data_IF_122863907886
#
_entry.id   IF_122863907886
#
_cell.length_a   1.000
_cell.length_b   1.000
_cell.length_c   1.000
_cell.angle_alpha   90.00
_cell.angle_beta   90.00
_cell.angle_gamma   90.00
#
_symmetry.space_group_name_H-M   'P 1'
#
loop_
_entity.id
_entity.type
_entity.pdbx_description
1 polymer ?
#
# COMPACT_ATOMS: atom_id res chain seq x y z
N UNK A 1 -12.36 -4.20 0.36
CA UNK A 1 -11.85 -2.71 0.17
C UNK A 1 -13.16 -1.39 -0.16
N UNK A 2 -13.34 -0.17 0.35
CA UNK A 2 -14.00 0.59 0.58
C UNK A 2 -12.92 1.96 -0.51
N UNK A 3 -13.44 2.42 -1.70
CA UNK A 3 -13.27 3.21 -2.49
C UNK A 3 -12.99 4.65 -1.51
N UNK A 4 -12.08 5.24 -1.54
CA UNK A 4 -12.57 7.07 -0.85
C UNK A 4 -12.96 7.08 0.27
N UNK A 5 -12.34 5.98 1.25
CA UNK A 5 -12.87 5.53 2.86
C UNK A 5 -12.71 7.05 3.03
N UNK A 6 -11.99 7.99 3.63
CA UNK A 6 -11.70 8.80 3.75
C UNK A 6 -13.17 9.83 3.62
N UNK A 7 -13.89 9.78 2.83
CA UNK A 7 -15.45 10.42 2.18
C UNK A 7 -16.15 10.13 3.23
N UNK A 8 -15.91 8.78 3.47
CA UNK A 8 -17.63 7.79 3.82
C UNK A 8 -17.79 8.20 4.92
N UNK A 9 -19.01 8.59 5.28
CA UNK A 9 -19.48 9.13 6.56
C UNK A 9 -19.06 7.83 7.85
N UNK A 10 -19.11 8.39 8.83
CA UNK A 10 -18.23 7.94 9.92
C UNK A 10 -19.72 6.62 10.58
N UNK A 11 -20.90 7.30 10.82
CA UNK A 11 -22.12 6.28 10.83
C UNK A 11 -22.19 5.13 9.92
N UNK A 12 -22.35 5.72 8.94
CA UNK A 12 -21.99 4.32 8.02
C UNK A 12 -20.86 3.47 7.78
N UNK A 13 -19.62 3.47 8.10
CA UNK A 13 -18.41 3.08 8.63
C UNK A 13 -18.84 1.80 9.66
N UNK A 14 -19.52 2.16 11.12
CA UNK A 14 -19.39 1.87 11.95
C UNK A 14 -20.56 0.86 12.16
N UNK A 15 -21.88 1.09 11.46
CA UNK A 15 -22.69 0.07 10.87
C UNK A 15 -22.92 -1.18 9.84
N UNK A 16 -21.56 -0.67 9.05
CA UNK A 16 -21.00 -1.80 8.12
C UNK A 16 -19.92 -2.73 8.70
N UNK A 17 -19.53 -2.33 9.64
CA UNK A 17 -18.39 -2.91 10.73
C UNK A 17 -18.77 -4.13 11.29
N UNK A 18 -20.47 -3.36 12.11
CA UNK A 18 -20.99 -4.49 13.26
C UNK A 18 -21.54 -5.03 12.31
N UNK A 19 -22.28 -4.87 10.74
CA UNK A 19 -22.68 -5.87 10.10
C UNK A 19 -21.84 -7.26 9.67
N UNK A 20 -20.79 -6.58 9.40
CA UNK A 20 -20.16 -7.92 8.47
C UNK A 20 -18.83 -8.49 9.88
N UNK A 21 -18.84 -7.80 10.63
CA UNK A 21 -18.62 -8.80 12.49
C UNK A 21 -19.63 -10.29 12.76
N UNK A 22 -21.23 -9.51 12.80
CA UNK A 22 -21.95 -10.68 12.90
C UNK A 22 -22.31 -11.43 11.50
N UNK A 23 -21.86 -11.56 10.60
CA UNK A 23 -22.10 -12.33 9.79
C UNK A 23 -20.56 -13.56 9.24
N UNK A 24 -19.77 -12.76 10.00
CA UNK A 24 -18.33 -13.46 9.77
C UNK A 24 -17.43 -12.21 11.11
N UNK A 25 -16.93 -12.83 12.14
CA UNK A 25 -16.28 -12.32 12.87
C UNK A 25 -14.64 -11.94 12.51
N UNK A 26 -14.29 -12.42 11.69
CA UNK A 26 -12.87 -12.40 10.48
C UNK A 26 -12.64 -11.49 9.72
N UNK A 27 -13.52 -10.74 9.81
CA UNK A 27 -14.09 -10.20 8.17
C UNK A 27 -13.27 -9.29 8.13
N UNK A 28 -12.25 -8.89 7.53
CA UNK A 28 -11.09 -7.75 7.06
C UNK A 28 -11.93 -6.51 6.47
N UNK A 29 -11.71 -5.32 6.68
CA UNK A 29 -12.40 -4.30 6.29
C UNK A 29 -11.13 -3.23 5.87
N UNK A 30 -10.61 -2.92 4.78
CA UNK A 30 -9.68 -2.04 4.08
C UNK A 30 -10.65 -0.76 4.02
N UNK A 31 -9.88 0.16 3.83
CA UNK A 31 -10.15 1.52 3.16
C UNK A 31 -9.23 1.79 2.69
N UNK A 32 -9.33 2.81 1.32
CA UNK A 32 -8.35 3.22 0.81
C UNK A 32 -8.75 4.96 1.07
N UNK A 33 -7.19 5.59 1.79
CA UNK A 33 -6.80 6.77 2.06
C UNK A 33 -5.78 7.42 1.50
N UNK A 34 -6.35 8.45 0.73
CA UNK A 34 -4.99 9.16 0.09
C UNK A 34 -3.81 10.01 1.37
N UNK A 35 -4.19 10.44 2.25
CA UNK A 35 -3.72 11.43 3.00
C UNK A 35 -4.47 11.75 4.25
N UNK A 36 -4.20 12.79 5.26
CA UNK A 36 -4.87 13.16 6.43
C UNK A 36 -4.53 12.31 7.61
N UNK A 37 -5.26 12.08 8.88
CA UNK A 37 -5.13 11.06 9.93
C UNK A 37 -5.77 9.61 9.63
N UNK A 38 -5.24 8.77 9.78
CA UNK A 38 -5.69 7.46 9.17
C UNK A 38 -6.28 6.69 10.93
N UNK A 39 -6.52 7.57 12.05
CA UNK A 39 -6.83 6.96 12.85
C UNK A 39 -8.32 7.54 13.03
N UNK A 40 -8.89 8.24 12.11
CA UNK A 40 -10.19 9.15 12.01
C UNK A 40 -11.03 7.64 11.79
N UNK A 41 -10.91 6.95 10.74
CA UNK A 41 -11.39 6.22 9.85
C UNK A 41 -11.06 4.08 10.61
N UNK A 42 -9.55 4.46 10.76
CA UNK A 42 -9.08 3.20 11.18
C UNK A 42 -9.04 3.04 12.41
N UNK A 43 -10.31 2.10 12.96
CA UNK A 43 -10.54 2.04 14.64
C UNK A 43 -11.21 0.89 14.92
N UNK A 44 -11.09 0.48 16.03
CA UNK A 44 -11.96 -0.47 16.85
C UNK A 44 -13.39 -1.07 16.19
N UNK A 45 -13.98 0.42 16.05
CA UNK A 45 -15.37 0.81 15.57
C UNK A 45 -15.76 0.59 13.89
N UNK A 46 -14.82 1.18 13.44
CA UNK A 46 -14.55 1.13 11.41
C UNK A 46 -13.96 0.57 10.83
N UNK A 47 -12.24 0.41 10.36
CA UNK A 47 -11.92 -0.56 9.26
C UNK A 47 -10.77 -0.59 9.91
N UNK A 48 -10.27 -2.12 9.74
CA UNK A 48 -9.28 -2.69 10.27
C UNK A 48 -7.96 -2.26 9.94
N UNK A 49 -8.02 -1.19 8.70
CA UNK A 49 -6.46 -1.20 7.87
C UNK A 49 -7.26 -0.31 6.87
N UNK A 50 -6.44 0.64 6.20
CA UNK A 50 -6.07 2.11 4.96
C UNK A 50 -4.42 1.48 4.44
N UNK A 51 -4.85 1.92 2.83
CA UNK A 51 -3.76 2.13 2.06
C UNK A 51 -2.86 3.28 2.55
N UNK A 52 -1.32 2.87 2.96
CA UNK A 52 -0.58 3.24 2.96
C UNK A 52 0.53 4.31 2.25
N UNK A 53 -0.35 5.68 1.59
CA UNK A 53 0.11 6.55 0.30
C UNK A 53 1.35 7.04 0.68
N UNK A 54 1.24 7.45 2.35
CA UNK A 54 2.23 8.30 2.39
C UNK A 54 3.77 7.18 2.42
N UNK A 55 4.04 6.07 3.03
CA UNK A 55 4.79 4.95 2.95
C UNK A 55 5.18 4.83 1.46
N UNK A 56 4.27 4.66 0.67
CA UNK A 56 4.61 4.61 -0.85
C UNK A 56 5.25 5.95 -1.93
N UNK A 57 4.85 6.86 -1.23
CA UNK A 57 5.65 7.98 -1.68
C UNK A 57 7.29 7.48 -1.20
N UNK A 58 6.99 7.71 -0.08
CA UNK A 58 8.74 7.63 0.39
C UNK A 58 9.10 6.45 -0.02
N UNK A 59 8.78 5.26 -0.34
CA UNK A 59 9.49 3.93 -0.88
C UNK A 59 10.25 4.57 -2.60
N UNK A 60 9.41 4.84 -3.28
CA UNK A 60 10.09 5.02 -4.85
C UNK A 60 10.60 5.84 -4.97
N UNK A 61 10.45 7.20 -4.01
CA UNK A 61 11.24 9.00 -3.87
C UNK A 61 12.52 8.49 -3.09
N UNK A 62 12.45 7.88 -2.78
CA UNK A 62 13.81 6.96 -1.69
C UNK A 62 14.96 6.69 -2.44
N UNK A 63 15.12 5.25 -3.22
CA UNK A 63 15.28 4.83 -4.51
C UNK A 63 15.97 5.30 -5.24
N UNK A 64 14.90 6.55 -6.06
CA UNK A 64 15.26 7.67 -6.71
C UNK A 64 16.22 8.62 -6.53
N UNK A 65 16.11 9.03 -5.55
CA UNK A 65 17.07 10.38 -4.84
C UNK A 65 18.10 9.49 -4.26
N UNK A 66 18.40 8.15 -4.13
CA UNK A 66 19.44 7.28 -3.19
C UNK A 66 19.45 7.76 -1.79
N UNK A 67 18.81 8.61 -1.04
CA UNK A 67 17.96 9.16 0.05
C UNK A 67 17.28 8.39 0.41
N UNK A 68 17.26 7.53 1.96
CA UNK A 68 16.21 6.96 3.01
C UNK A 68 15.90 7.88 3.68
N UNK A 69 16.11 9.15 3.67
CA UNK A 69 15.53 10.03 4.67
C UNK A 69 13.96 9.73 4.56
N UNK A 70 13.78 10.11 3.62
CA UNK A 70 11.76 10.05 3.58
C UNK A 70 11.32 8.98 4.04
N UNK A 71 11.74 7.79 3.06
CA UNK A 71 10.77 6.56 3.99
C UNK A 71 11.25 6.40 5.24
N UNK A 72 12.65 6.37 5.86
CA UNK A 72 13.32 6.47 7.36
C UNK A 72 12.34 7.46 8.17
N UNK A 73 11.76 8.73 7.53
CA UNK A 73 11.18 9.32 8.90
C UNK A 73 9.44 8.93 8.42
N UNK A 74 8.66 8.65 7.71
CA UNK A 74 7.43 7.99 7.82
C UNK A 74 7.17 6.73 8.90
N UNK A 75 8.22 5.60 8.60
CA UNK A 75 8.26 4.62 9.31
C UNK A 75 7.91 5.01 10.80
N UNK A 76 9.35 5.83 11.28
CA UNK A 76 9.61 6.71 12.63
C UNK A 76 8.52 6.87 12.78
N UNK A 77 7.83 7.85 12.11
CA UNK A 77 6.28 8.62 12.25
C UNK A 77 5.46 8.02 12.39
N UNK A 78 5.27 6.66 12.03
CA UNK A 78 4.13 5.85 12.04
C UNK A 78 3.98 4.80 13.31
N UNK A 79 5.30 4.48 13.06
CA UNK A 79 5.32 3.30 13.85
C UNK A 79 6.97 2.95 14.69
N UNK A 80 7.26 4.05 14.72
CA UNK A 80 8.58 4.28 15.91
C UNK A 80 8.18 3.89 17.66
N UNK A 81 9.30 4.30 18.50
CA UNK A 81 8.86 3.49 19.41
C UNK A 81 8.48 5.08 20.27
N UNK A 82 8.32 5.89 19.49
CA UNK A 82 8.14 7.22 20.27
C UNK A 82 6.75 7.31 21.01
N UNK A 83 6.15 7.97 21.76
CA UNK A 83 5.01 7.97 22.44
C UNK A 83 4.33 8.74 21.14
N UNK A 84 4.63 9.49 20.64
CA UNK A 84 4.13 10.40 19.59
C UNK A 84 3.88 9.74 18.01
N UNK A 85 4.16 8.33 18.34
CA UNK A 85 3.65 7.44 16.74
C UNK A 85 2.15 7.47 16.90
N UNK A 86 2.35 7.56 15.42
CA UNK A 86 0.60 7.75 14.79
C UNK A 86 -0.02 6.52 15.17
N UNK A 87 0.60 5.36 13.90
CA UNK A 87 -0.28 3.80 14.18
C UNK A 87 0.35 2.88 14.78
N UNK A 88 0.69 2.93 16.25
CA UNK A 88 1.40 1.79 17.01
C UNK A 88 0.64 0.89 17.12
N UNK A 89 1.06 -0.05 16.60
CA UNK A 89 0.24 -1.55 17.07
C UNK A 89 -0.89 -1.57 15.77
N UNK A 90 -1.13 -0.51 14.80
CA UNK A 90 -2.09 -0.94 13.61
C UNK A 90 -1.21 -1.42 12.77
N UNK A 91 -2.17 -1.99 11.72
CA UNK A 91 -1.32 -2.74 10.61
C UNK A 91 -1.71 -1.84 9.03
N UNK A 92 -1.28 -0.82 8.06
CA UNK A 92 -1.42 -0.49 7.13
C UNK A 92 -1.30 -1.07 5.87
N UNK A 93 -2.27 -1.35 4.77
CA UNK A 93 -1.87 -1.88 3.36
C UNK A 93 -0.63 -1.24 2.74
N UNK A 94 0.29 -1.76 2.72
CA UNK A 94 1.87 -1.32 2.04
C UNK A 94 1.58 -2.06 0.44
N UNK A 95 2.46 -0.60 -0.26
CA UNK A 95 2.29 -1.26 -1.42
C UNK A 95 3.38 -0.62 -2.46
N UNK A 96 4.04 -1.14 -3.37
CA UNK A 96 5.06 -0.05 -4.05
C UNK A 96 4.08 0.30 -5.33
N UNK A 97 3.05 -0.15 -5.62
CA UNK A 97 2.05 0.52 -6.43
C UNK A 97 0.77 -0.25 -6.32
N UNK A 98 -0.15 0.43 -7.71
CA UNK A 98 -1.29 -0.10 -7.54
C UNK A 98 -2.26 0.47 -8.89
N UNK A 99 -3.54 0.10 -9.03
CA UNK A 99 -4.45 0.44 -10.26
C UNK A 99 -4.38 1.51 -10.71
N UNK A 100 -4.09 2.41 -9.54
CA UNK A 100 -4.39 4.41 -9.76
C UNK A 100 -3.29 5.13 -10.13
N UNK A 101 -1.83 4.55 -9.59
CA UNK A 101 -0.76 4.90 -9.62
C UNK A 101 0.58 4.43 -10.74
N UNK A 102 1.21 5.20 -11.39
CA UNK A 102 2.56 4.32 -11.89
C UNK A 102 3.00 3.33 -11.79
N UNK A 103 3.15 2.09 -12.59
CA UNK A 103 3.87 1.08 -12.10
C UNK A 103 5.17 1.29 -11.34
N UNK A 104 5.45 0.42 -10.32
CA UNK A 104 6.86 0.54 -9.76
C UNK A 104 8.21 0.36 -10.59
N UNK A 105 7.74 -0.30 -11.51
CA UNK A 105 9.11 -0.98 -12.48
C UNK A 105 9.24 0.49 -13.77
N UNK A 106 8.50 1.28 -13.70
CA UNK A 106 8.10 2.73 -14.59
C UNK A 106 8.29 3.59 -14.02
N UNK A 107 8.27 4.07 -12.27
CA UNK A 107 8.38 4.87 -11.87
C UNK A 107 9.97 5.27 -11.27
N UNK A 108 10.67 3.75 -11.03
CA UNK A 108 11.89 3.89 -10.32
C UNK A 108 13.13 4.49 -11.95
N UNK A 109 13.93 5.62 -11.33
CA UNK A 109 15.01 5.94 -12.61
C UNK A 109 16.23 4.61 -12.77
N UNK A 110 16.38 3.71 -11.59
CA UNK A 110 16.76 2.39 -12.10
C UNK A 110 16.16 1.29 -11.86
N UNK A 111 16.05 0.40 -12.78
CA UNK A 111 15.26 -0.99 -12.66
C UNK A 111 15.87 -2.03 -11.42
N UNK A 112 17.28 -2.19 -11.68
CA UNK A 112 18.03 -2.70 -10.45
C UNK A 112 17.49 -2.53 -8.91
N UNK A 113 16.71 -1.62 -9.04
CA UNK A 113 16.14 -1.29 -7.10
C UNK A 113 14.87 -1.87 -7.25
N UNK A 114 14.43 -2.51 -8.26
CA UNK A 114 13.05 -3.31 -7.87
C UNK A 114 12.93 -4.31 -6.81
N UNK A 115 14.12 -5.16 -6.52
CA UNK A 115 14.41 -6.36 -5.84
C UNK A 115 13.91 -5.76 -4.11
N UNK A 116 15.02 -4.15 -4.71
CA UNK A 116 15.01 -3.72 -3.63
C UNK A 116 13.99 -3.08 -2.72
N UNK A 117 13.08 -2.08 -3.56
CA UNK A 117 11.80 -1.73 -3.16
C UNK A 117 10.79 -2.63 -2.51
N UNK A 118 11.16 -4.01 -3.16
CA UNK A 118 9.86 -4.97 -2.48
C UNK A 118 10.56 -5.50 -1.20
N UNK A 119 11.97 -5.70 -1.28
CA UNK A 119 12.76 -5.85 0.18
C UNK A 119 12.28 -5.09 1.33
N UNK A 120 12.21 -3.90 0.80
CA UNK A 120 11.99 -2.83 2.14
C UNK A 120 10.28 -2.81 2.50
N UNK A 121 9.67 -3.13 1.12
CA UNK A 121 8.06 -3.17 1.76
C UNK A 121 7.69 -4.08 2.36
N UNK A 122 8.17 -5.60 1.91
CA UNK A 122 8.07 -6.55 2.97
C UNK A 122 8.71 -6.36 4.40
N UNK A 123 9.63 -6.09 4.43
CA UNK A 123 10.56 -5.84 5.84
C UNK A 123 9.85 -4.88 6.69
N UNK A 124 8.97 -3.80 6.14
CA UNK A 124 8.52 -2.66 6.74
C UNK A 124 7.20 -3.16 7.57
N UNK A 125 6.88 -2.44 8.72
CA UNK A 125 5.17 -2.90 9.61
C UNK A 125 4.59 -2.70 8.76
N UNK A 126 3.01 -3.64 8.57
CA UNK A 126 2.42 -3.68 7.75
C UNK A 126 1.38 -4.74 6.80
N UNK A 127 0.65 -4.56 6.26
CA UNK A 127 0.45 -6.08 5.31
C UNK A 127 1.08 -5.57 3.85
N UNK A 128 1.81 -6.35 4.16
CA UNK A 128 2.26 -5.87 2.10
C UNK A 128 1.50 -6.75 0.62
N UNK A 129 1.62 -5.47 -0.07
CA UNK A 129 0.34 -5.91 -0.53
C UNK A 129 1.42 -5.77 -2.05
N UNK A 130 1.60 -6.62 -3.28
CA UNK A 130 1.66 -6.80 -4.51
C UNK A 130 0.43 -6.66 -5.58
N UNK A 131 0.57 -5.36 -6.60
CA UNK A 131 -0.36 -5.40 -7.63
C UNK A 131 0.24 -6.58 -8.75
N UNK A 132 -0.61 -7.31 -9.28
CA UNK A 132 -1.04 -7.94 -10.36
C UNK A 132 -0.39 -7.55 -11.73
N UNK A 133 0.40 -8.42 -12.40
CA UNK A 133 1.67 -7.62 -13.09
C UNK A 133 2.74 -7.18 -12.54
N UNK A 134 3.44 -6.34 -11.63
CA UNK A 134 4.53 -5.97 -10.97
C UNK A 134 5.44 -7.24 -10.41
N UNK A 135 4.86 -8.29 -9.59
CA UNK A 135 5.62 -9.22 -9.23
C UNK A 135 6.09 -9.52 -10.62
N UNK A 136 5.95 -9.74 -12.09
CA UNK A 136 7.49 -9.73 -13.43
C UNK A 136 7.69 -8.34 -13.66
N UNK A 137 7.20 -7.13 -13.43
CA UNK A 137 7.91 -5.58 -13.26
C UNK A 137 7.11 -5.41 -14.58
N UNK A 138 5.82 -5.92 -14.83
CA UNK A 138 5.04 -4.84 -16.06
C UNK A 138 5.12 -3.16 -15.60
N UNK A 139 5.25 -2.69 -16.80
CA UNK A 139 5.25 -1.33 -17.00
C UNK A 139 4.16 -0.47 -17.24
N UNK A 140 3.87 0.39 -16.72
CA UNK A 140 2.50 1.72 -17.21
C UNK A 140 2.72 2.73 -16.94
N UNK A 141 2.54 3.97 -17.47
CA UNK A 141 2.52 5.06 -16.80
C UNK A 141 0.73 5.71 -16.14
N UNK A 142 0.69 7.42 -15.02
CA UNK A 142 -0.40 7.06 -14.64
C UNK A 142 -0.97 7.94 -15.92
N UNK A 143 0.22 8.78 -16.37
CA UNK A 143 0.09 9.26 -18.05
C UNK A 143 -0.72 8.97 -19.18
N UNK A 144 -0.59 7.54 -19.15
CA UNK A 144 -1.25 6.56 -20.28
C UNK A 144 -2.62 6.47 -20.27
N UNK A 145 -3.12 6.74 -18.58
CA UNK A 145 -4.93 6.36 -18.11
C UNK A 145 -4.62 4.83 -17.60
N UNK A 146 -6.33 4.97 -17.35
CA UNK A 146 -6.14 3.54 -16.65
C UNK A 146 -6.27 2.20 -17.19
N UNK A 147 -6.50 2.66 -18.53
CA UNK A 147 -6.56 1.08 -19.49
C UNK A 147 -4.75 0.80 -19.51
N UNK A 148 -3.95 1.30 -19.81
CA UNK A 148 -2.49 0.94 -19.11
C UNK A 148 -2.26 0.12 -17.76
N UNK A 149 -2.56 0.95 -16.80
CA UNK A 149 -2.43 0.59 -15.22
C UNK A 149 -3.35 -0.87 -15.01
N UNK A 150 -4.25 -0.85 -15.37
CA UNK A 150 -5.19 -2.26 -15.40
C UNK A 150 -5.24 -3.07 -16.69
N UNK A 151 -4.14 -3.14 -17.34
CA UNK A 151 -3.88 -3.89 -18.02
C UNK A 151 -4.04 -5.64 -18.11
N UNK A 152 -5.34 -6.05 -18.77
CA UNK A 152 -4.92 -7.70 -19.06
C UNK A 152 -4.06 -8.19 -19.14
N UNK A 153 -3.62 -9.12 -18.57
CA UNK A 153 -2.58 -9.88 -19.16
C UNK A 153 -3.16 -11.92 -19.44
N UNK A 154 -2.81 -11.91 -20.55
CA UNK A 154 -3.55 -13.89 -20.83
C UNK A 154 -2.67 -14.68 -20.27
N UNK A 155 -1.52 -14.32 -19.43
CA UNK A 155 -1.14 -15.72 -18.83
C UNK A 155 0.18 -14.71 -17.62
N UNK A 156 0.55 -15.11 -16.07
CA UNK A 156 1.21 -14.47 -15.52
C UNK A 156 2.81 -15.02 -16.37
N UNK A 157 3.91 -13.79 -15.70
CA UNK A 157 4.72 -14.28 -16.31
C UNK A 157 5.93 -14.48 -15.24
N UNK A 158 6.98 -15.95 -15.85
CA UNK A 158 7.54 -16.01 -14.38
C UNK A 158 8.95 -15.46 -15.13
N UNK A 159 9.76 -14.67 -13.96
CA UNK A 159 11.20 -14.64 -14.66
C UNK A 159 11.97 -14.29 -12.92
N UNK A 160 12.87 -14.07 -13.29
CA UNK A 160 13.28 -13.80 -12.17
C UNK A 160 13.22 -13.18 -10.63
N UNK A 161 12.48 -11.84 -11.12
CA UNK A 161 11.65 -10.86 -10.39
C UNK A 161 10.56 -11.99 -9.69
N UNK A 162 9.65 -12.62 -10.05
CA UNK A 162 9.12 -13.36 -9.86
C UNK A 162 9.70 -14.40 -8.75
N UNK A 163 10.24 -15.18 -8.94
CA UNK A 163 11.35 -16.44 -8.38
C UNK A 163 11.80 -15.64 -7.21
N UNK A 164 12.54 -14.48 -7.08
CA UNK A 164 12.67 -13.58 -6.04
C UNK A 164 12.08 -13.09 -4.94
N UNK A 165 10.23 -12.83 -5.60
CA UNK A 165 9.53 -12.64 -4.85
C UNK A 165 8.87 -13.55 -4.13
N UNK A 166 9.01 -14.34 -4.52
CA UNK A 166 8.38 -16.22 -3.96
C UNK A 166 8.79 -16.48 -2.68
N UNK A 167 10.42 -15.87 -3.00
CA UNK A 167 11.03 -16.61 -1.60
C UNK A 167 10.82 -15.68 -0.24
#
# INVERSE_FOLDING_TARGET
RLDVAYCLNHDFLKRLRSFCDSLKPDFFLLGETLHGDYNQIMNDEMLHSVTNYECYKGLYSSFNSMNMFEINHSLLRQFGPENWTLYKGKHLLSFVDNHDVTRVASILNNIRHLPLIYALAFGMPGIPCVYYGSEWGAKANKSEGDPALRACFDAPVENDLTAWISK
#
